data_IF_378052206962
#
_entry.id   IF_378052206962
#
_cell.length_a   1.000
_cell.length_b   1.000
_cell.length_c   1.000
_cell.angle_alpha   90.00
_cell.angle_beta   90.00
_cell.angle_gamma   90.00
#
_symmetry.space_group_name_H-M   'P 1'
#
loop_
_entity.id
_entity.type
_entity.pdbx_description
1 polymer ?
#
# COMPACT_ATOMS: atom_id res chain seq x y z
N UNK A 1 -27.88 -30.26 -17.33
CA UNK A 1 -28.57 -29.61 -16.60
C UNK A 1 -28.20 -28.45 -15.26
N UNK A 2 -28.19 -27.13 -15.31
CA UNK A 2 -27.38 -26.13 -14.67
C UNK A 2 -28.10 -26.24 -13.11
N UNK A 3 -27.63 -26.16 -12.17
CA UNK A 3 -27.83 -26.09 -11.10
C UNK A 3 -28.16 -25.06 -10.57
N UNK A 4 -27.53 -23.54 -11.18
CA UNK A 4 -27.73 -22.22 -10.97
C UNK A 4 -28.11 -21.68 -12.11
N UNK A 5 -29.04 -20.68 -12.16
CA UNK A 5 -29.58 -19.63 -13.47
C UNK A 5 -28.36 -18.62 -13.21
N UNK A 6 -28.09 -18.07 -14.50
CA UNK A 6 -27.67 -17.09 -14.65
C UNK A 6 -27.43 -15.58 -13.53
N UNK A 7 -28.62 -15.42 -12.92
CA UNK A 7 -28.40 -14.38 -12.12
C UNK A 7 -27.76 -14.88 -10.78
N UNK A 8 -28.15 -16.27 -10.36
CA UNK A 8 -27.21 -16.92 -9.51
C UNK A 8 -25.67 -16.57 -9.34
N UNK A 9 -24.96 -16.75 -10.42
CA UNK A 9 -23.96 -16.78 -10.81
C UNK A 9 -23.73 -15.62 -11.20
N UNK A 10 -23.95 -14.70 -11.65
CA UNK A 10 -23.54 -13.35 -11.99
C UNK A 10 -23.81 -12.69 -10.59
N UNK A 11 -24.42 -13.16 -9.48
CA UNK A 11 -24.73 -12.32 -7.45
C UNK A 11 -23.39 -12.94 -7.05
N UNK A 12 -23.02 -14.05 -7.52
CA UNK A 12 -21.97 -14.93 -6.75
C UNK A 12 -20.58 -13.98 -7.27
N UNK A 13 -20.41 -13.64 -8.13
CA UNK A 13 -19.30 -12.99 -9.09
C UNK A 13 -19.21 -11.21 -8.34
N UNK A 14 -19.96 -11.19 -8.81
CA UNK A 14 -20.38 -9.90 -8.00
C UNK A 14 -19.94 -9.41 -6.74
N UNK A 15 -20.17 -10.35 -5.94
CA UNK A 15 -20.17 -10.35 -4.28
C UNK A 15 -18.82 -10.50 -4.37
N UNK A 16 -17.45 -11.51 -5.05
CA UNK A 16 -16.37 -11.36 -4.75
C UNK A 16 -15.76 -10.42 -5.93
N UNK A 17 -16.20 -9.53 -6.43
CA UNK A 17 -15.37 -8.52 -6.97
C UNK A 17 -16.03 -7.26 -6.01
N UNK A 18 -16.63 -7.62 -5.46
CA UNK A 18 -16.96 -5.94 -4.24
C UNK A 18 -16.56 -6.86 -2.87
N UNK A 19 -15.78 -7.81 -2.14
CA UNK A 19 -14.96 -8.15 -1.59
C UNK A 19 -13.69 -8.23 -2.02
N UNK A 20 -13.24 -8.30 -2.81
CA UNK A 20 -11.91 -7.68 -3.30
C UNK A 20 -11.42 -6.61 -3.61
N UNK A 21 -12.69 -5.73 -3.74
CA UNK A 21 -12.52 -4.06 -3.77
C UNK A 21 -12.58 -3.44 -2.59
N UNK A 22 -13.59 -4.03 -1.64
CA UNK A 22 -13.37 -3.68 -0.33
C UNK A 22 -11.76 -4.11 0.46
N UNK A 23 -11.13 -5.14 -0.08
CA UNK A 23 -10.24 -5.56 0.68
C UNK A 23 -8.93 -4.60 -0.11
N UNK A 24 -8.74 -4.47 -1.38
CA UNK A 24 -7.92 -3.15 -1.92
C UNK A 24 -8.07 -1.76 -1.34
N UNK A 25 -9.30 -1.62 -1.02
CA UNK A 25 -9.72 -0.45 -0.50
C UNK A 25 -8.51 -0.53 0.94
N UNK A 26 -9.19 -1.51 1.68
CA UNK A 26 -8.45 -1.75 3.33
C UNK A 26 -6.96 -1.86 3.32
N UNK A 27 -6.39 -2.62 2.38
CA UNK A 27 -5.15 -2.44 2.33
C UNK A 27 -4.43 -1.40 1.89
N UNK A 28 -4.98 -0.81 1.33
CA UNK A 28 -4.40 0.80 0.13
C UNK A 28 -4.31 1.84 1.70
N UNK A 29 -5.43 1.83 2.28
CA UNK A 29 -5.74 2.91 3.45
C UNK A 29 -4.72 1.81 4.89
N UNK A 30 -4.39 1.24 4.88
CA UNK A 30 -3.59 0.85 6.23
C UNK A 30 -1.98 0.97 6.20
N UNK A 31 -1.54 0.85 4.10
CA UNK A 31 -0.48 0.55 3.92
C UNK A 31 0.18 2.73 4.13
N UNK A 32 -0.77 3.33 3.06
CA UNK A 32 -0.90 4.56 3.22
C UNK A 32 -0.67 5.25 4.89
N UNK A 33 -1.69 5.02 5.29
CA UNK A 33 -1.03 5.20 7.19
C UNK A 33 -0.16 4.62 7.99
N UNK A 34 0.76 3.65 7.71
CA UNK A 34 1.53 3.07 7.81
C UNK A 34 2.39 3.89 7.28
N UNK A 35 2.57 4.63 5.92
CA UNK A 35 4.08 5.64 5.67
C UNK A 35 3.80 7.21 6.43
N UNK A 36 2.09 7.70 6.31
CA UNK A 36 1.91 8.80 6.92
C UNK A 36 2.67 8.49 8.27
N UNK A 37 2.31 8.03 9.22
CA UNK A 37 2.46 7.66 10.42
C UNK A 37 4.04 7.33 11.14
N UNK A 38 4.81 6.75 10.08
CA UNK A 38 6.29 6.14 10.01
C UNK A 38 7.11 8.38 9.96
N UNK A 39 6.64 9.03 8.74
CA UNK A 39 7.38 10.36 8.53
C UNK A 39 6.91 11.56 9.71
N UNK A 40 5.67 11.18 10.56
CA UNK A 40 5.89 12.04 11.72
C UNK A 40 6.92 11.65 12.73
N UNK A 41 7.78 10.88 12.67
CA UNK A 41 8.68 10.59 13.73
C UNK A 41 9.95 11.86 13.48
N UNK A 42 9.35 12.48 12.28
CA UNK A 42 9.85 13.96 12.27
C UNK A 42 9.38 15.29 11.71
N UNK A 43 8.23 15.13 12.35
CA UNK A 43 7.08 16.18 12.23
C UNK A 43 6.73 16.51 10.83
N UNK A 44 7.00 15.56 9.77
CA UNK A 44 6.11 15.98 8.58
C UNK A 44 4.57 15.50 8.86
N UNK A 45 3.82 16.10 8.37
CA UNK A 45 2.18 15.44 8.02
C UNK A 45 1.75 14.52 7.68
N UNK A 46 2.43 13.93 6.50
CA UNK A 46 2.05 12.82 6.01
C UNK A 46 3.35 12.69 4.56
N UNK A 47 3.53 11.04 4.56
CA UNK A 47 4.29 11.09 3.56
C UNK A 47 4.40 11.91 2.23
N UNK A 48 3.27 12.28 1.81
CA UNK A 48 3.31 13.29 0.46
C UNK A 48 3.77 14.91 0.74
N UNK A 49 3.66 14.66 2.52
CA UNK A 49 4.40 16.62 2.61
C UNK A 49 6.13 16.03 2.34
N UNK A 50 6.31 14.86 2.92
CA UNK A 50 7.77 14.72 2.85
C UNK A 50 8.15 14.42 1.43
N UNK A 51 7.64 14.16 0.85
CA UNK A 51 7.83 13.75 -0.61
C UNK A 51 7.88 14.91 -1.81
N UNK A 52 7.26 16.19 -1.11
CA UNK A 52 7.55 17.36 -1.33
C UNK A 52 8.82 18.30 -1.06
N UNK A 53 9.61 17.67 -0.40
CA UNK A 53 10.81 18.75 -0.14
C UNK A 53 11.98 17.37 -0.85
N UNK A 54 11.72 17.07 -1.64
CA UNK A 54 12.77 16.11 -2.87
C UNK A 54 13.06 17.14 -3.59
N UNK A 55 12.94 18.17 -3.95
CA UNK A 55 13.14 19.43 -4.66
C UNK A 55 13.48 20.70 -3.83
N UNK A 56 13.80 20.66 -2.55
CA UNK A 56 14.17 21.73 -1.60
C UNK A 56 14.98 21.91 -1.65
N UNK A 57 15.80 23.65 -1.42
CA UNK A 57 17.35 23.60 -1.40
C UNK A 57 17.88 23.95 -0.31
N UNK A 58 17.32 23.44 0.79
CA UNK A 58 17.67 22.78 2.23
C UNK A 58 18.41 21.44 1.87
N UNK A 59 19.74 21.52 1.96
CA UNK A 59 20.00 19.61 1.54
C UNK A 59 19.75 18.78 2.37
N UNK A 60 19.58 19.05 3.74
CA UNK A 60 18.59 18.22 4.57
C UNK A 60 17.51 17.93 3.95
N UNK A 61 16.31 18.27 4.04
CA UNK A 61 15.24 18.44 3.52
C UNK A 61 14.87 17.42 2.41
N UNK A 62 16.35 18.70 1.44
CA UNK A 62 16.11 17.43 0.25
C UNK A 62 16.44 15.78 -0.02
N UNK A 63 17.53 15.86 0.78
CA UNK A 63 17.55 14.39 1.23
C UNK A 63 16.54 13.27 1.75
N UNK A 64 15.93 14.05 2.54
CA UNK A 64 14.78 12.88 3.07
C UNK A 64 13.58 13.34 2.70
N UNK A 65 13.12 14.12 1.38
CA UNK A 65 12.40 14.03 0.75
C UNK A 65 12.81 13.17 -0.42
N UNK A 66 13.95 12.78 -0.93
CA UNK A 66 14.50 11.65 -2.04
C UNK A 66 14.10 10.44 -1.39
N UNK A 67 14.66 10.32 0.31
CA UNK A 67 14.67 9.15 0.10
C UNK A 67 12.87 8.59 0.46
N UNK A 68 12.22 9.32 0.82
CA UNK A 68 11.05 9.43 0.76
C UNK A 68 10.42 8.98 -0.21
N UNK A 69 10.69 9.60 -1.27
CA UNK A 69 9.83 9.08 -2.29
C UNK A 69 10.46 7.36 -2.99
N UNK A 70 11.76 7.03 -2.88
CA UNK A 70 12.46 6.17 -3.12
C UNK A 70 11.61 4.81 -2.37
N UNK A 71 11.54 5.07 -1.14
CA UNK A 71 10.63 4.05 0.05
C UNK A 71 9.46 4.36 -0.51
N UNK A 72 8.37 5.28 -0.60
CA UNK A 72 7.31 5.23 -1.22
C UNK A 72 6.53 4.32 -2.44
N UNK A 73 7.81 4.37 -3.41
CA UNK A 73 7.56 3.47 -4.52
C UNK A 73 8.05 1.97 -4.27
N UNK A 74 8.58 2.07 -3.40
CA UNK A 74 8.83 0.69 -3.18
C UNK A 74 7.78 0.00 -2.37
N UNK A 75 7.76 0.72 -1.12
CA UNK A 75 6.52 0.28 -0.47
C UNK A 75 5.11 -0.26 -1.83
N UNK A 76 4.55 1.12 -2.57
CA UNK A 76 4.05 0.44 -3.59
C UNK A 76 3.76 -0.50 -4.79
N UNK A 77 4.98 -0.79 -5.11
CA UNK A 77 5.89 -1.80 -5.93
C UNK A 77 5.45 -3.22 -5.19
N UNK A 78 5.95 -3.06 -3.81
CA UNK A 78 5.62 -4.72 -2.92
C UNK A 78 4.36 -4.51 -2.40
N UNK A 79 3.24 -3.73 -2.25
CA UNK A 79 2.27 -4.04 -1.89
C UNK A 79 1.04 -4.44 -3.46
N UNK A 80 1.48 -3.63 -4.04
CA UNK A 80 0.91 -4.54 -5.77
C UNK A 80 1.27 -5.51 -6.22
N UNK A 81 2.40 -6.13 -5.71
CA UNK A 81 3.01 -7.22 -6.20
C UNK A 81 2.28 -8.68 -5.39
N UNK A 82 2.35 -8.03 -3.70
CA UNK A 82 1.24 -8.67 -3.06
C UNK A 82 -0.17 -9.04 -3.55
N UNK A 83 -0.64 -7.95 -4.09
CA UNK A 83 -2.25 -7.92 -4.72
C UNK A 83 -2.16 -8.66 -5.38
N UNK A 84 -1.12 -8.65 -6.58
CA UNK A 84 -1.23 -9.26 -7.67
C UNK A 84 -1.24 -10.94 -7.49
N UNK A 85 -0.99 -11.34 -6.22
CA UNK A 85 -0.69 -12.77 -5.70
C UNK A 85 -1.96 -13.17 -5.75
N UNK A 86 -2.14 -12.18 -4.52
CA UNK A 86 -3.54 -12.52 -4.03
C UNK A 86 -4.65 -12.84 -5.24
N UNK A 87 -4.69 -11.90 -5.75
CA UNK A 87 -5.58 -12.21 -7.24
C UNK A 87 -5.29 -13.20 -8.15
N UNK A 88 -4.22 -14.09 -8.33
CA UNK A 88 -3.48 -14.83 -8.95
C UNK A 88 -3.73 -16.30 -8.52
N UNK A 89 -4.39 -16.12 -6.84
CA UNK A 89 -4.65 -17.63 -5.97
C UNK A 89 -3.51 -18.21 -5.75
N UNK A 90 -2.13 -17.25 -5.75
CA UNK A 90 -0.91 -17.67 -5.29
C UNK A 90 -0.67 -17.79 -3.85
N UNK A 91 -1.14 -17.05 -3.32
CA UNK A 91 -1.14 -16.96 -2.12
C UNK A 91 -2.49 -16.20 -1.55
N UNK A 92 -2.61 -16.58 -0.02
CA UNK A 92 -3.67 -16.46 0.59
C UNK A 92 -3.70 -14.67 0.95
N UNK A 93 -5.08 -14.13 0.96
CA UNK A 93 -4.97 -12.20 1.79
C UNK A 93 -4.33 -12.63 3.14
N UNK A 94 -3.28 -11.70 2.96
CA UNK A 94 -2.89 -11.36 4.31
C UNK A 94 -3.30 -10.65 5.37
N UNK A 95 -3.26 -10.50 6.30
CA UNK A 95 -3.42 -9.65 7.65
C UNK A 95 -3.01 -8.01 7.54
N UNK A 96 -3.82 -7.19 7.92
CA UNK A 96 -2.96 -5.94 8.11
C UNK A 96 -1.59 -5.76 8.47
N UNK A 97 -1.48 -6.71 9.70
CA UNK A 97 -0.52 -7.18 10.08
C UNK A 97 0.90 -7.65 9.39
N UNK A 98 0.49 -8.74 8.80
CA UNK A 98 1.52 -9.41 8.06
C UNK A 98 1.92 -8.80 6.52
N UNK A 99 0.59 -8.20 5.80
CA UNK A 99 1.37 -7.01 4.84
C UNK A 99 2.01 -5.64 5.12
N UNK A 100 2.26 -5.05 6.09
CA UNK A 100 3.02 -4.24 6.82
C UNK A 100 4.30 -4.74 7.17
N UNK A 101 4.37 -6.17 7.56
CA UNK A 101 5.39 -6.52 7.78
C UNK A 101 6.54 -6.99 7.00
N UNK A 102 5.71 -6.99 5.65
CA UNK A 102 6.46 -7.31 4.44
C UNK A 102 6.70 -6.13 3.83
N UNK A 103 6.27 -5.01 3.88
CA UNK A 103 6.62 -3.41 3.48
C UNK A 103 8.07 -3.39 3.46
N UNK A 104 9.23 -2.83 2.91
CA UNK A 104 10.11 -2.55 3.14
C UNK A 104 10.40 -1.03 4.34
N UNK A 105 11.19 -1.33 4.82
CA UNK A 105 11.61 -0.28 6.13
C UNK A 105 11.99 1.21 5.42
N UNK A 106 11.52 2.05 6.27
CA UNK A 106 12.03 3.49 5.82
C UNK A 106 13.23 3.72 7.08
N UNK A 107 14.63 4.24 6.54
CA UNK A 107 15.43 4.69 7.06
C UNK A 107 15.90 5.98 7.25
N UNK A 108 15.50 6.50 7.44
CA UNK A 108 16.51 8.16 7.47
C UNK A 108 17.45 8.21 7.10
N UNK A 109 17.96 9.32 5.74
CA UNK A 109 19.16 9.72 5.54
C UNK A 109 19.95 10.29 6.73
N UNK A 110 21.40 9.92 6.79
CA UNK A 110 22.03 10.78 7.85
C UNK A 110 21.92 9.83 8.83
N UNK A 111 21.38 9.34 9.13
CA UNK A 111 21.41 8.07 10.52
C UNK A 111 22.30 7.25 10.69
#
# INVERSE_FOLDING_TARGET
MTWLNEAEVKTAKDKQVKAMAALKQSLTSAVQKHMDEKVKERNYDSILSLCTYATSTAAKFSKEGQAAVEWRDEVWAKGYAILADVEGGERAIPTVDELLSELPSFVWPGA
#
